data_IF_638076337446
#
_entry.id   IF_638076337446
#
_cell.length_a   1.000
_cell.length_b   1.000
_cell.length_c   1.000
_cell.angle_alpha   90.00
_cell.angle_beta   90.00
_cell.angle_gamma   90.00
#
_symmetry.space_group_name_H-M   'P 1'
#
loop_
_entity.id
_entity.type
_entity.pdbx_description
1 polymer ?
#
# COMPACT_ATOMS: atom_id res chain seq x y z
N UNK A 1 1.17 -15.04 -8.78
CA UNK A 1 -0.14 -15.48 -8.67
C UNK A 1 -1.16 -14.38 -9.19
N UNK A 2 -0.97 -13.20 -8.78
CA UNK A 2 -2.02 -12.32 -9.36
C UNK A 2 -1.97 -12.10 -10.76
N UNK A 3 -0.74 -12.24 -11.25
CA UNK A 3 -0.35 -11.99 -13.43
C UNK A 3 -0.91 -12.98 -13.63
N UNK A 4 -1.17 -14.25 -13.12
CA UNK A 4 -0.99 -15.94 -14.21
C UNK A 4 -2.32 -15.26 -13.78
N UNK A 5 -2.76 -14.98 -12.78
CA UNK A 5 -4.78 -14.95 -12.76
C UNK A 5 -5.43 -14.10 -13.92
N UNK A 6 -4.65 -12.74 -13.89
CA UNK A 6 -5.37 -11.92 -14.62
C UNK A 6 -7.04 -11.17 -14.17
N UNK A 7 -7.03 -10.36 -14.64
CA UNK A 7 -8.17 -9.32 -14.18
C UNK A 7 -8.16 -8.71 -12.54
N UNK A 8 -8.71 -8.48 -11.73
CA UNK A 8 -9.27 -8.04 -10.80
C UNK A 8 -8.77 -8.71 -9.85
N UNK A 9 -7.54 -8.27 -8.69
CA UNK A 9 -6.88 -9.14 -7.74
C UNK A 9 -7.49 -8.60 -6.41
N UNK A 10 -8.21 -9.45 -5.92
CA UNK A 10 -8.30 -8.95 -4.32
C UNK A 10 -7.23 -10.21 -3.56
N UNK A 11 -7.18 -9.47 -2.03
CA UNK A 11 -6.13 -10.19 -1.15
C UNK A 11 -6.46 -11.04 -0.53
N UNK A 12 -8.07 -11.24 -0.74
CA UNK A 12 -8.44 -12.41 -0.35
C UNK A 12 -8.27 -14.20 -1.08
N UNK A 13 -8.57 -13.55 -2.11
CA UNK A 13 -8.28 -15.13 -3.04
C UNK A 13 -6.76 -14.83 -2.91
N UNK A 14 -5.70 -14.07 -3.23
CA UNK A 14 -4.26 -14.24 -3.40
C UNK A 14 -4.11 -15.09 -1.70
N UNK A 15 -4.58 -14.61 -0.66
CA UNK A 15 -4.49 -15.76 0.76
C UNK A 15 -4.71 -17.18 0.25
N UNK A 16 -6.44 -17.38 0.14
CA UNK A 16 -6.39 -18.28 -0.46
C UNK A 16 -6.00 -19.28 -1.32
N UNK A 17 -5.20 -18.54 -2.23
CA UNK A 17 -4.24 -19.19 -3.37
C UNK A 17 -3.09 -19.95 -2.64
N UNK A 18 -2.75 -19.32 -1.53
CA UNK A 18 -1.53 -19.54 -0.81
C UNK A 18 -1.70 -20.61 0.06
N UNK A 19 -2.59 -20.18 1.10
CA UNK A 19 -3.16 -21.55 1.72
C UNK A 19 -3.29 -22.64 1.38
N UNK A 20 -4.29 -22.97 -0.59
CA UNK A 20 -3.98 -24.17 -0.99
C UNK A 20 -2.67 -24.62 -1.06
N UNK A 21 -2.32 -23.58 -1.86
CA UNK A 21 -0.99 -24.50 -2.35
C UNK A 21 0.90 -24.65 -1.80
N UNK A 22 0.51 -23.67 -0.95
CA UNK A 22 1.72 -23.59 0.63
C UNK A 22 1.53 -24.45 1.24
N UNK A 23 0.05 -24.35 1.91
CA UNK A 23 -0.05 -25.06 3.18
C UNK A 23 0.45 -24.42 4.67
N UNK A 24 0.74 -23.21 4.81
CA UNK A 24 1.23 -22.58 5.84
C UNK A 24 0.43 -22.81 7.41
N UNK A 25 1.24 -22.72 8.00
CA UNK A 25 0.80 -22.89 9.55
C UNK A 25 -0.17 -21.35 9.47
N UNK A 26 0.53 -20.81 9.29
CA UNK A 26 0.07 -19.26 9.80
C UNK A 26 0.59 -18.54 8.43
N UNK A 27 -0.36 -17.41 8.11
CA UNK A 27 -0.55 -16.15 7.11
C UNK A 27 -0.48 -14.97 7.73
N UNK A 28 0.36 -13.77 8.05
CA UNK A 28 1.07 -12.96 8.44
C UNK A 28 0.17 -11.77 7.37
N UNK A 29 -0.39 -10.79 7.58
CA UNK A 29 -1.24 -9.81 6.58
C UNK A 29 -0.59 -8.52 6.73
N UNK A 30 0.75 -7.99 5.90
CA UNK A 30 1.08 -6.95 6.23
C UNK A 30 0.11 -5.71 6.12
N UNK A 31 -0.35 -4.56 6.70
CA UNK A 31 -1.06 -3.66 6.61
C UNK A 31 -0.45 -2.21 6.89
N UNK A 32 -0.15 -1.49 5.83
CA UNK A 32 0.26 0.16 6.11
C UNK A 32 -0.96 1.12 6.51
N UNK A 33 -0.49 2.29 7.65
CA UNK A 33 -1.21 2.55 8.36
C UNK A 33 -2.26 3.73 7.10
N UNK A 34 -2.00 3.85 6.21
CA UNK A 34 -2.64 4.18 5.42
C UNK A 34 -3.76 3.50 4.28
N UNK A 35 -4.08 2.31 5.20
CA UNK A 35 -5.13 1.64 4.83
C UNK A 35 -6.66 1.27 5.52
N UNK A 36 -5.92 1.72 7.08
CA UNK A 36 -6.42 0.98 7.81
C UNK A 36 -8.19 1.54 8.40
N UNK A 37 -8.30 2.77 7.58
CA UNK A 37 -9.55 3.65 7.66
C UNK A 37 -10.25 2.64 6.47
N UNK A 38 -9.86 2.19 5.73
CA UNK A 38 -10.50 1.40 4.55
C UNK A 38 -10.77 0.20 4.46
N UNK A 39 -9.83 -0.68 5.29
CA UNK A 39 -9.60 -1.58 5.43
C UNK A 39 -11.07 -3.38 5.34
N UNK A 40 -11.82 -2.01 6.07
CA UNK A 40 -12.96 -2.82 6.47
C UNK A 40 -14.28 -2.56 5.00
N UNK A 41 -13.02 -2.06 3.53
CA UNK A 41 -14.39 -1.85 2.47
C UNK A 41 -13.63 -3.21 1.60
N UNK A 42 -12.56 -3.63 2.48
CA UNK A 42 -12.11 -4.53 1.44
C UNK A 42 -12.66 -6.00 1.08
N UNK A 43 -12.91 -6.96 -0.19
CA UNK A 43 -13.20 -7.97 -0.50
C UNK A 43 -13.07 -8.49 0.29
N UNK A 44 -14.05 -9.20 1.46
CA UNK A 44 -14.04 -10.40 2.27
C UNK A 44 -12.74 -10.03 3.33
N UNK A 45 -12.93 -8.56 4.01
CA UNK A 45 -12.23 -8.17 4.96
C UNK A 45 -12.29 -8.88 6.37
N UNK A 46 -13.85 -9.41 6.37
CA UNK A 46 -14.20 -10.19 8.01
C UNK A 46 -13.85 -11.63 7.77
N UNK A 47 -13.51 -12.28 6.25
CA UNK A 47 -12.62 -13.51 6.21
C UNK A 47 -10.98 -13.32 6.15
N UNK A 48 -10.71 -12.17 5.57
CA UNK A 48 -9.29 -11.96 6.02
C UNK A 48 -8.39 -12.20 7.46
N UNK A 49 -9.78 -11.66 7.78
CA UNK A 49 -9.50 -11.61 9.49
C UNK A 49 -9.13 -12.67 10.39
N UNK A 50 -10.03 -13.98 9.72
CA UNK A 50 -10.44 -15.36 10.24
C UNK A 50 -9.34 -16.12 9.41
N UNK A 51 -8.67 -15.85 8.60
CA UNK A 51 -7.66 -16.48 8.02
C UNK A 51 -5.95 -16.48 8.05
N UNK A 52 -6.11 -14.55 8.25
CA UNK A 52 -4.36 -13.47 8.48
C UNK A 52 -4.26 -13.38 10.11
N UNK A 53 -3.21 -13.47 10.41
CA UNK A 53 -2.89 -12.78 11.38
C UNK A 53 -2.01 -11.31 10.78
N UNK A 54 -3.02 -10.39 11.65
CA UNK A 54 -3.22 -8.85 10.60
C UNK A 54 -2.06 -8.46 11.32
N UNK A 55 -1.06 -7.81 10.89
CA UNK A 55 0.26 -7.04 11.34
C UNK A 55 0.29 -5.72 10.44
N UNK A 56 -0.16 -4.58 11.47
CA UNK A 56 -0.32 -3.60 11.20
C UNK A 56 1.09 -2.62 11.43
N UNK A 57 1.44 -1.99 10.45
CA UNK A 57 2.45 -1.37 10.42
C UNK A 57 2.49 0.06 10.23
N UNK A 58 3.47 0.99 10.96
CA UNK A 58 3.52 2.66 10.92
C UNK A 58 4.08 2.46 9.48
N UNK A 59 3.69 4.07 8.79
CA UNK A 59 3.92 4.55 7.81
C UNK A 59 3.99 6.41 8.45
N UNK A 60 4.92 6.93 7.79
CA UNK A 60 4.70 7.94 8.01
C UNK A 60 4.35 9.04 7.31
N UNK A 61 3.16 9.58 7.91
CA UNK A 61 2.23 10.66 7.42
C UNK A 61 3.18 11.87 5.99
N UNK A 62 2.84 11.53 4.99
CA UNK A 62 3.48 12.67 4.67
C UNK A 62 2.31 13.65 3.74
N UNK A 63 1.99 14.94 4.00
CA UNK A 63 1.35 15.83 4.10
C UNK A 63 2.06 16.33 2.31
N UNK A 64 2.89 15.76 1.79
CA UNK A 64 3.02 15.89 0.82
C UNK A 64 2.19 14.83 -0.44
N UNK A 65 1.94 14.05 0.01
CA UNK A 65 0.69 13.04 -0.76
C UNK A 65 -0.58 13.71 -1.09
N UNK A 66 -0.82 15.01 -0.35
CA UNK A 66 -2.27 15.59 -0.98
C UNK A 66 -2.00 16.34 -1.55
N UNK A 67 -1.01 17.44 -1.90
CA UNK A 67 -0.60 17.65 -3.06
C UNK A 67 -0.24 17.40 -4.45
N UNK A 68 0.30 15.70 -4.48
CA UNK A 68 0.15 15.45 -5.50
C UNK A 68 -0.70 14.71 -6.46
N UNK A 69 -1.84 14.27 -5.66
CA UNK A 69 -3.35 13.84 -6.36
C UNK A 69 -3.69 14.82 -7.02
N UNK A 70 -3.35 16.05 -6.90
CA UNK A 70 -4.17 17.43 -8.38
C UNK A 70 -3.71 17.26 -9.56
N UNK A 71 -2.31 17.16 -9.72
CA UNK A 71 -1.29 17.15 -10.57
C UNK A 71 -1.31 16.05 -11.34
N UNK A 72 -1.28 14.48 -11.47
CA UNK A 72 -0.71 13.69 -12.05
C UNK A 72 -2.43 13.12 -12.18
N UNK A 73 -3.25 13.07 -12.20
CA UNK A 73 -4.56 12.29 -12.52
C UNK A 73 -5.78 13.19 -12.66
N UNK A 74 -6.11 13.57 -13.91
CA UNK A 74 -7.14 14.55 -13.81
C UNK A 74 -8.65 13.37 -13.53
N UNK A 75 -9.44 13.67 -12.82
CA UNK A 75 -10.59 13.28 -12.27
C UNK A 75 -10.58 12.08 -11.26
N UNK A 76 -10.38 12.46 -9.81
CA UNK A 76 -11.42 12.10 -8.82
C UNK A 76 -11.96 13.48 -8.53
N UNK A 77 -13.21 13.11 -8.28
CA UNK A 77 -14.13 13.67 -7.99
C UNK A 77 -14.14 14.06 -6.13
N UNK A 78 -14.69 15.68 -5.69
CA UNK A 78 -14.79 16.25 -4.42
C UNK A 78 -15.57 14.77 -3.91
N UNK A 79 -15.32 14.21 -2.60
CA UNK A 79 -15.95 13.69 -1.67
C UNK A 79 -16.08 14.37 -0.90
N UNK A 80 -17.35 14.58 -0.22
CA UNK A 80 -18.04 15.23 0.25
C UNK A 80 -17.52 15.64 1.92
N UNK A 81 -17.55 16.79 2.01
CA UNK A 81 -17.05 17.33 3.55
C UNK A 81 -18.20 17.14 4.83
N UNK A 82 -17.87 15.59 4.86
CA UNK A 82 -18.44 14.77 6.31
C UNK A 82 -17.16 15.01 7.48
N UNK A 83 -17.44 15.89 8.39
CA UNK A 83 -16.24 15.71 9.20
C UNK A 83 -15.59 14.84 9.92
N UNK A 84 -14.65 14.12 9.21
CA UNK A 84 -13.85 13.19 9.46
C UNK A 84 -13.26 12.90 10.62
N UNK A 85 -14.52 12.02 11.37
CA UNK A 85 -14.27 11.05 12.85
C UNK A 85 -12.71 10.63 12.53
N UNK A 86 -11.89 11.28 13.53
CA UNK A 86 -10.77 10.76 13.39
C UNK A 86 -10.72 9.11 13.60
N UNK A 87 -10.18 8.45 13.04
CA UNK A 87 -10.42 6.89 12.76
C UNK A 87 -9.49 6.66 13.66
N UNK A 88 -10.10 6.08 14.51
CA UNK A 88 -9.48 5.24 15.95
C UNK A 88 -9.05 3.83 15.73
N UNK A 89 -8.01 3.11 15.68
CA UNK A 89 -8.31 1.27 15.53
C UNK A 89 -8.39 0.57 16.78
N UNK A 90 -8.62 1.12 17.56
CA UNK A 90 -9.44 0.50 18.96
C UNK A 90 -10.79 0.53 18.80
N UNK A 91 -11.25 1.40 18.36
CA UNK A 91 -12.85 1.38 17.79
C UNK A 91 -13.29 0.34 16.15
N UNK A 92 -12.16 -0.04 15.88
CA UNK A 92 -12.57 -1.48 14.60
C UNK A 92 -12.63 -2.61 15.10
N UNK A 93 -13.43 -4.03 15.16
CA UNK A 93 -14.01 -4.72 15.29
C UNK A 93 -12.82 -5.62 14.22
N UNK A 94 -12.13 -5.35 13.41
CA UNK A 94 -11.60 -6.36 12.56
C UNK A 94 -9.97 -6.08 12.85
N UNK A 95 -9.82 -5.41 13.78
CA UNK A 95 -8.13 -5.34 14.11
C UNK A 95 -8.32 -5.30 15.82
N UNK A 96 -8.91 -6.16 16.19
CA UNK A 96 -8.88 -6.63 17.71
C UNK A 96 -8.19 -7.54 18.07
N UNK A 97 -7.69 -8.28 16.96
CA UNK A 97 -6.63 -9.28 17.26
C UNK A 97 -5.45 -8.78 16.51
N UNK A 98 -5.02 -7.43 16.08
CA UNK A 98 -4.17 -7.13 14.92
C UNK A 98 -2.66 -6.88 15.83
N UNK A 99 -1.59 -7.78 15.57
CA UNK A 99 -0.15 -6.88 16.08
C UNK A 99 0.33 -6.04 15.42
N UNK A 100 0.84 -5.06 16.10
CA UNK A 100 1.09 -3.38 16.06
C UNK A 100 2.90 -4.05 16.13
N UNK A 101 3.28 -3.33 14.84
CA UNK A 101 4.83 -3.68 14.22
C UNK A 101 5.27 -2.48 14.64
N UNK A 102 6.38 -2.44 15.68
CA UNK A 102 6.97 -1.28 15.82
C UNK A 102 8.16 -1.12 14.75
N UNK A 103 8.28 -0.62 14.00
CA UNK A 103 8.99 -0.20 13.04
C UNK A 103 9.14 1.65 12.63
N UNK A 104 10.27 1.36 12.21
CA UNK A 104 11.36 2.86 12.04
C UNK A 104 10.14 3.48 10.90
N UNK A 105 9.19 4.72 10.84
CA UNK A 105 8.91 5.21 9.81
C UNK A 105 9.87 5.68 8.99
N UNK A 106 10.13 4.87 7.35
CA UNK A 106 10.89 5.22 6.30
C UNK A 106 9.98 6.18 5.71
N UNK A 107 10.57 7.82 5.35
CA UNK A 107 10.07 8.41 4.18
C UNK A 107 10.39 7.78 2.88
N UNK A 108 9.77 7.04 2.40
CA UNK A 108 10.08 6.68 0.99
C UNK A 108 8.88 6.22 0.67
N UNK A 109 8.14 7.04 -0.79
CA UNK A 109 6.96 6.17 -1.16
C UNK A 109 7.23 6.10 -2.53
N UNK A 110 6.64 5.51 -3.55
CA UNK A 110 6.56 5.14 -4.53
C UNK A 110 5.96 6.71 -5.57
N UNK A 111 5.22 7.28 -4.89
CA UNK A 111 4.76 8.60 -5.42
C UNK A 111 6.32 9.56 -5.74
N UNK A 112 6.28 9.68 -4.42
CA UNK A 112 8.31 10.17 -4.29
C UNK A 112 9.45 9.95 -5.13
N UNK A 113 9.62 8.90 -5.14
CA UNK A 113 10.55 8.08 -6.34
C UNK A 113 9.42 8.60 -7.58
N UNK A 114 8.32 8.59 -8.25
CA UNK A 114 8.19 8.45 -9.57
C UNK A 114 8.41 9.86 -10.57
N UNK A 115 7.86 11.05 -8.76
CA UNK A 115 8.47 12.26 -8.93
C UNK A 115 9.25 12.62 -9.13
N UNK A 116 10.83 12.17 -8.43
CA UNK A 116 12.09 12.06 -8.71
C UNK A 116 12.55 11.83 -9.75
N UNK A 117 11.91 10.54 -10.41
CA UNK A 117 12.34 10.41 -11.79
C UNK A 117 11.97 11.32 -12.75
N UNK A 118 10.71 11.76 -12.75
CA UNK A 118 10.67 12.51 -13.69
C UNK A 118 10.73 13.74 -14.13
N UNK A 119 11.60 14.38 -12.68
CA UNK A 119 12.05 15.86 -12.77
C UNK A 119 13.66 15.59 -12.48
N UNK A 120 14.16 14.57 -12.82
CA UNK A 120 15.54 14.21 -13.02
C UNK A 120 16.13 14.35 -11.27
N UNK A 121 15.96 14.19 -10.70
CA UNK A 121 16.38 14.59 -9.10
C UNK A 121 16.40 13.07 -8.67
N UNK A 122 17.80 13.29 -7.98
CA UNK A 122 18.37 11.77 -7.50
C UNK A 122 17.65 11.09 -6.33
N UNK A 123 17.41 9.96 -6.99
CA UNK A 123 16.56 8.99 -5.92
C UNK A 123 17.56 7.22 -6.09
N UNK A 124 18.17 7.34 -6.43
CA UNK A 124 19.48 5.88 -6.41
C UNK A 124 19.38 5.52 -4.89
N UNK A 125 19.71 6.31 -4.09
CA UNK A 125 19.53 6.05 -2.49
C UNK A 125 18.21 5.51 -1.94
N UNK A 126 16.91 5.88 -2.75
CA UNK A 126 15.80 5.10 -2.49
C UNK A 126 14.91 4.11 -2.58
N UNK A 127 16.19 3.45 -3.95
CA UNK A 127 15.62 2.10 -4.08
C UNK A 127 16.72 1.13 -4.48
N UNK A 128 16.74 -0.16 -4.62
CA UNK A 128 17.55 -0.98 -4.81
C UNK A 128 18.37 -1.11 -6.47
N UNK A 129 19.39 -1.27 -6.24
CA UNK A 129 20.54 -0.38 -7.43
C UNK A 129 19.71 -1.04 -8.73
N UNK A 130 19.11 -2.66 -8.70
CA UNK A 130 18.48 -3.32 -9.60
C UNK A 130 17.20 -2.35 -9.98
N UNK A 131 16.51 -1.78 -9.47
CA UNK A 131 15.35 -1.05 -9.75
C UNK A 131 15.63 0.28 -9.99
N UNK A 132 16.62 0.52 -9.67
CA UNK A 132 17.14 2.17 -10.25
C UNK A 132 17.44 1.86 -11.51
N UNK A 133 18.57 1.30 -11.80
CA UNK A 133 18.77 0.89 -13.23
C UNK A 133 17.41 0.57 -14.55
N UNK A 134 16.64 -0.55 -13.70
CA UNK A 134 15.66 -0.53 -14.65
C UNK A 134 14.64 0.86 -14.80
N UNK A 135 14.51 1.37 -14.31
CA UNK A 135 13.76 2.63 -14.49
C UNK A 135 14.54 3.52 -15.36
N UNK A 136 15.64 3.69 -15.10
CA UNK A 136 16.66 4.08 -15.74
C UNK A 136 16.63 3.84 -17.24
N UNK A 137 16.62 2.89 -17.91
CA UNK A 137 17.28 1.64 -18.60
C UNK A 137 15.75 1.96 -19.74
N UNK A 138 14.63 1.79 -19.21
CA UNK A 138 13.01 1.49 -19.65
C UNK A 138 12.70 2.99 -19.63
N UNK A 139 13.51 4.00 -19.53
CA UNK A 139 12.86 5.41 -19.53
C UNK A 139 11.59 5.86 -18.83
N UNK A 140 11.74 4.98 -17.76
CA UNK A 140 9.97 4.89 -16.70
C UNK A 140 10.09 7.14 -16.31
N UNK A 141 8.97 6.48 -16.22
CA UNK A 141 8.51 7.96 -15.77
C UNK A 141 9.15 9.05 -15.91
N UNK A 142 9.26 9.49 -17.90
CA UNK A 142 10.40 10.44 -18.37
C UNK A 142 11.51 10.45 -17.65
N UNK A 143 12.43 9.39 -16.84
CA UNK A 143 13.85 9.54 -16.38
C UNK A 143 14.94 9.65 -17.05
N UNK A 144 15.03 9.89 -18.39
CA UNK A 144 15.97 10.16 -19.37
C UNK A 144 15.93 11.46 -20.06
N UNK A 145 17.14 11.90 -19.50
CA UNK A 145 17.43 13.60 -20.96
C UNK A 145 17.27 13.21 -22.37
#
# INVERSE_FOLDING_TARGET
>A
CEIQRGGISYTYDTVCFIEEKYKPEKIGLVIGRDLFSTFHLWNNASLLVEKCELILAERPFQAEDKNFKNKATGKYSQADNCAEKEFRIEDEPLFKNAVFLKNEPLAVSSTSIRFRAANKMAFQYLVPSKVFKYIIDGNLYGSKN
#
